data_IF_989326435065
#
_entry.id   IF_989326435065
#
_cell.length_a   1.000
_cell.length_b   1.000
_cell.length_c   1.000
_cell.angle_alpha   90.00
_cell.angle_beta   90.00
_cell.angle_gamma   90.00
#
_symmetry.space_group_name_H-M   'P 1'
#
loop_
_entity.id
_entity.type
_entity.pdbx_description
1 polymer ?
#
# COMPACT_ATOMS: atom_id res chain seq x y z
N UNK A 1 43.53 17.56 -25.15
CA UNK A 1 44.36 16.42 -23.90
C UNK A 1 43.49 15.56 -23.25
N UNK A 2 41.90 15.89 -23.17
CA UNK A 2 41.68 15.23 -21.57
C UNK A 2 41.19 13.83 -21.83
N UNK A 3 41.47 13.58 -23.47
CA UNK A 3 41.61 12.11 -23.26
C UNK A 3 42.50 10.93 -23.32
N UNK A 4 43.56 11.85 -23.31
CA UNK A 4 44.82 11.03 -22.98
C UNK A 4 45.03 10.20 -21.13
N UNK A 5 44.19 11.14 -20.47
CA UNK A 5 44.39 10.22 -19.20
C UNK A 5 42.83 9.25 -18.91
N UNK A 6 42.25 9.21 -19.71
CA UNK A 6 40.75 8.28 -19.51
C UNK A 6 40.93 6.87 -19.79
N UNK A 7 41.57 6.28 -18.58
CA UNK A 7 41.77 5.04 -18.51
C UNK A 7 40.21 4.14 -18.59
N UNK A 8 39.63 3.77 -19.78
CA UNK A 8 38.75 2.64 -19.72
C UNK A 8 39.31 1.92 -19.03
N UNK A 9 37.80 1.09 -18.11
CA UNK A 9 37.90 0.16 -17.23
C UNK A 9 36.68 -1.06 -18.32
N UNK A 10 36.96 -1.80 -18.86
CA UNK A 10 35.64 -2.43 -19.86
C UNK A 10 35.38 -3.21 -18.83
N UNK A 11 33.95 -3.76 -18.56
CA UNK A 11 33.62 -4.57 -17.28
C UNK A 11 33.51 -5.84 -18.02
N UNK A 12 34.05 -7.01 -17.58
CA UNK A 12 34.13 -8.54 -17.99
C UNK A 12 33.29 -9.03 -18.31
N UNK A 13 33.53 -9.93 -19.35
CA UNK A 13 32.22 -10.97 -20.10
C UNK A 13 31.44 -12.01 -18.80
N UNK A 14 30.06 -11.60 -19.14
CA UNK A 14 29.26 -12.45 -17.87
C UNK A 14 29.12 -11.97 -16.74
N UNK A 15 29.73 -10.95 -16.28
CA UNK A 15 29.50 -10.62 -14.97
C UNK A 15 28.26 -10.26 -14.35
N UNK A 16 27.65 -9.62 -15.51
CA UNK A 16 25.86 -9.25 -15.12
C UNK A 16 25.41 -10.51 -15.22
N UNK A 17 25.65 -11.78 -15.79
CA UNK A 17 24.45 -12.67 -15.53
C UNK A 17 25.55 -13.89 -14.57
N UNK A 18 26.45 -13.66 -13.53
CA UNK A 18 27.27 -13.90 -12.21
C UNK A 18 26.46 -13.22 -11.30
N UNK A 19 26.39 -12.37 -11.15
CA UNK A 19 25.90 -11.42 -10.24
C UNK A 19 24.20 -11.82 -10.36
N UNK A 20 23.79 -11.59 -11.45
CA UNK A 20 22.02 -11.81 -11.56
C UNK A 20 21.88 -13.45 -10.71
N UNK A 21 22.65 -14.12 -10.72
CA UNK A 21 22.32 -15.72 -10.50
C UNK A 21 22.60 -15.65 -8.97
N UNK A 22 23.84 -15.33 -8.62
CA UNK A 22 23.97 -14.56 -7.35
C UNK A 22 23.12 -14.21 -6.48
N UNK A 23 22.38 -12.84 -6.88
CA UNK A 23 21.25 -11.65 -6.32
C UNK A 23 20.00 -12.77 -5.97
N UNK A 24 19.32 -13.43 -7.06
CA UNK A 24 18.53 -14.46 -7.70
C UNK A 24 18.71 -15.61 -5.94
N UNK A 25 19.85 -16.07 -6.43
CA UNK A 25 19.81 -17.36 -5.03
C UNK A 25 19.77 -16.63 -3.87
N UNK A 26 20.47 -15.23 -3.01
CA UNK A 26 20.28 -14.82 -2.35
C UNK A 26 18.92 -14.57 -1.12
N UNK A 27 18.35 -13.95 -2.67
CA UNK A 27 16.62 -13.46 -2.83
C UNK A 27 15.63 -14.34 -2.45
N UNK A 28 15.97 -16.12 -2.75
CA UNK A 28 15.30 -17.03 -2.35
C UNK A 28 15.96 -17.65 -1.13
N UNK A 29 16.86 -18.01 -1.10
CA UNK A 29 17.18 -18.39 0.18
C UNK A 29 17.28 -17.32 1.82
N UNK A 30 17.32 -16.22 1.25
CA UNK A 30 17.53 -15.31 2.58
C UNK A 30 18.47 -15.36 3.67
N UNK A 31 19.48 -15.62 3.60
CA UNK A 31 21.00 -16.10 4.52
C UNK A 31 20.78 -14.75 5.29
N UNK A 32 21.19 -14.98 7.05
CA UNK A 32 21.40 -14.05 7.80
C UNK A 32 22.78 -13.43 7.70
N UNK A 33 23.28 -14.44 7.17
CA UNK A 33 25.30 -13.93 6.79
C UNK A 33 25.45 -13.75 5.21
N UNK A 34 25.35 -12.86 4.33
CA UNK A 34 25.71 -12.34 3.18
C UNK A 34 27.16 -13.09 2.67
N UNK A 35 27.59 -12.80 3.82
CA UNK A 35 29.17 -12.93 2.92
C UNK A 35 29.46 -14.40 3.68
N UNK A 36 29.40 -15.09 4.32
CA UNK A 36 29.52 -16.26 3.85
C UNK A 36 28.91 -17.39 2.77
N UNK A 37 27.74 -16.73 2.66
CA UNK A 37 26.87 -17.37 1.69
C UNK A 37 27.55 -16.82 0.60
N UNK A 38 27.93 -16.21 0.39
CA UNK A 38 28.34 -15.52 -1.52
C UNK A 38 30.10 -16.79 -1.48
N UNK A 39 31.01 -16.59 -0.03
CA UNK A 39 31.53 -16.97 -0.16
C UNK A 39 31.35 -18.85 -0.46
N UNK A 40 30.26 -19.33 0.06
CA UNK A 40 29.95 -21.20 -0.02
C UNK A 40 29.36 -21.24 -1.49
N UNK A 41 29.00 -20.35 -2.08
CA UNK A 41 28.54 -19.81 -3.32
C UNK A 41 29.57 -20.05 -4.46
N UNK A 42 30.55 -18.64 -4.69
CA UNK A 42 31.66 -18.65 -5.39
C UNK A 42 32.18 -20.30 -5.28
N UNK A 43 32.93 -20.61 -4.02
CA UNK A 43 33.68 -21.68 -4.34
C UNK A 43 32.74 -23.11 -4.66
N UNK A 44 31.39 -23.50 -4.60
CA UNK A 44 30.85 -24.27 -5.56
C UNK A 44 30.67 -24.29 -6.48
N UNK A 45 30.10 -23.12 -7.73
CA UNK A 45 30.64 -22.63 -8.54
C UNK A 45 31.70 -22.72 -9.29
N UNK A 46 33.01 -22.68 -8.13
CA UNK A 46 34.29 -22.55 -8.57
C UNK A 46 34.56 -24.17 -9.24
N UNK A 47 34.54 -25.26 -7.91
CA UNK A 47 34.79 -26.15 -8.25
C UNK A 47 33.39 -27.01 -8.60
N UNK A 48 32.58 -26.47 -9.48
CA UNK A 48 31.31 -27.09 -10.35
C UNK A 48 30.09 -27.98 -9.62
N UNK A 49 30.35 -27.78 -8.13
CA UNK A 49 29.18 -28.73 -7.63
C UNK A 49 28.08 -28.12 -7.10
N UNK A 50 26.76 -28.66 -7.77
CA UNK A 50 25.72 -28.10 -6.71
C UNK A 50 25.73 -27.49 -5.83
N UNK A 51 25.13 -25.81 -5.69
CA UNK A 51 25.38 -25.59 -4.35
C UNK A 51 23.73 -25.38 -3.76
N UNK A 52 23.41 -25.63 -2.44
CA UNK A 52 22.34 -26.60 -1.68
C UNK A 52 22.53 -25.37 -0.60
N UNK A 53 21.83 -24.66 -0.35
CA UNK A 53 21.96 -24.13 1.16
C UNK A 53 20.63 -24.49 2.03
N UNK A 54 21.08 -24.83 3.23
CA UNK A 54 19.95 -25.08 4.43
C UNK A 54 19.61 -23.55 5.06
N UNK A 55 18.32 -23.09 4.50
CA UNK A 55 18.15 -22.23 4.95
C UNK A 55 17.56 -22.64 6.50
N UNK A 56 17.36 -21.78 7.12
CA UNK A 56 16.46 -22.00 8.56
C UNK A 56 14.79 -21.92 8.40
N UNK A 57 14.62 -21.27 7.24
CA UNK A 57 13.32 -21.09 6.79
C UNK A 57 12.47 -21.79 5.48
N UNK A 58 13.04 -22.55 4.62
CA UNK A 58 13.22 -23.32 3.71
C UNK A 58 13.36 -24.45 4.38
N UNK A 59 12.10 -24.39 5.20
CA UNK A 59 11.38 -25.71 5.24
C UNK A 59 10.98 -26.49 4.32
N UNK A 60 11.77 -27.75 3.14
CA UNK A 60 11.05 -28.00 1.96
C UNK A 60 9.65 -28.25 2.21
N UNK A 61 8.79 -28.17 0.94
CA UNK A 61 7.75 -28.66 0.71
C UNK A 61 7.58 -30.02 1.33
N UNK A 62 6.49 -30.21 2.45
CA UNK A 62 6.46 -31.47 2.99
C UNK A 62 7.28 -31.87 4.84
N UNK A 63 8.47 -30.82 4.66
CA UNK A 63 8.86 -30.64 6.19
C UNK A 63 8.05 -29.68 7.45
N UNK A 64 7.45 -29.24 6.45
CA UNK A 64 6.80 -27.96 7.18
C UNK A 64 6.41 -28.15 8.56
N UNK A 65 6.56 -27.59 9.47
CA UNK A 65 5.97 -28.03 10.99
C UNK A 65 4.39 -27.74 10.78
N UNK A 66 3.35 -28.30 11.13
CA UNK A 66 2.07 -28.39 10.58
C UNK A 66 1.77 -26.92 12.12
N UNK A 67 1.84 -26.10 11.41
CA UNK A 67 1.55 -25.01 12.17
C UNK A 67 -0.15 -25.26 12.44
N UNK A 68 -0.70 -26.01 13.53
CA UNK A 68 -1.83 -26.15 14.42
C UNK A 68 -2.39 -24.77 14.64
N UNK A 69 -2.56 -24.09 13.92
CA UNK A 69 -3.42 -22.91 14.31
C UNK A 69 -4.48 -23.41 15.16
N UNK A 70 -4.41 -23.13 16.35
CA UNK A 70 -5.57 -23.41 17.38
C UNK A 70 -6.69 -22.19 16.70
N UNK A 71 -7.74 -22.30 15.77
CA UNK A 71 -8.66 -21.95 15.48
C UNK A 71 -9.65 -22.07 17.02
N UNK A 72 -9.54 -20.33 17.35
CA UNK A 72 -10.30 -19.79 17.88
C UNK A 72 -11.43 -20.59 17.91
N UNK A 73 -11.97 -21.27 18.95
CA UNK A 73 -13.74 -22.01 18.74
C UNK A 73 -14.52 -21.11 18.19
N UNK A 74 -15.58 -20.73 17.69
CA UNK A 74 -16.29 -20.14 17.65
C UNK A 74 -17.53 -19.49 18.76
N UNK A 75 -16.88 -19.73 20.18
CA UNK A 75 -18.05 -19.51 21.27
C UNK A 75 -17.19 -17.71 21.62
N UNK A 76 -18.24 -16.94 21.59
CA UNK A 76 -18.32 -15.69 21.89
C UNK A 76 -17.63 -15.13 21.03
N UNK A 77 -18.31 -14.90 19.87
CA UNK A 77 -18.16 -13.16 18.90
C UNK A 77 -19.37 -12.22 19.60
N UNK A 78 -20.24 -13.03 19.52
CA UNK A 78 -21.79 -12.46 20.20
C UNK A 78 -21.08 -11.83 21.29
N UNK A 79 -20.36 -12.30 22.44
CA UNK A 79 -19.99 -11.62 23.28
C UNK A 79 -19.39 -10.66 23.87
N UNK A 80 -17.95 -10.88 22.78
CA UNK A 80 -16.76 -10.13 22.28
C UNK A 80 -17.79 -8.94 21.67
N UNK A 81 -18.18 -8.82 20.58
CA UNK A 81 -19.21 -7.93 19.85
C UNK A 81 -20.24 -6.86 20.73
N UNK A 82 -20.64 -7.79 21.51
CA UNK A 82 -21.72 -6.77 23.00
C UNK A 82 -20.73 -6.05 23.55
N UNK A 83 -19.18 -6.82 23.82
CA UNK A 83 -18.31 -6.29 25.29
C UNK A 83 -17.86 -4.89 23.98
N UNK A 84 -17.42 -5.11 23.19
CA UNK A 84 -16.94 -4.18 22.40
C UNK A 84 -17.90 -2.47 22.35
N UNK A 85 -18.98 -3.09 21.81
CA UNK A 85 -19.95 -1.76 22.00
C UNK A 85 -20.17 -0.93 22.98
N UNK A 86 -20.69 -1.77 24.20
CA UNK A 86 -20.33 -1.41 25.27
C UNK A 86 -19.31 -0.34 25.97
N UNK A 87 -18.25 -0.95 25.14
CA UNK A 87 -17.07 0.08 25.91
C UNK A 87 -17.10 1.19 24.85
N UNK A 88 -17.51 0.87 23.70
CA UNK A 88 -17.31 2.42 23.04
C UNK A 88 -18.73 3.80 23.23
N UNK A 89 -19.53 2.86 23.91
CA UNK A 89 -20.83 3.80 24.21
C UNK A 89 -20.28 3.88 25.42
N UNK A 90 -19.62 3.21 26.47
CA UNK A 90 -19.25 4.13 27.60
C UNK A 90 -18.20 5.24 27.59
N UNK A 91 -17.43 4.78 26.42
CA UNK A 91 -16.36 5.73 26.36
C UNK A 91 -16.54 7.07 26.03
N UNK A 92 -17.95 7.42 25.33
CA UNK A 92 -18.20 8.33 24.95
C UNK A 92 -19.17 9.49 25.95
N UNK A 93 -19.41 8.33 26.86
CA UNK A 93 -20.16 9.36 28.08
C UNK A 93 -19.44 9.85 29.22
N UNK A 94 -18.42 9.45 28.95
CA UNK A 94 -16.64 10.06 30.40
C UNK A 94 -16.34 11.25 29.19
N UNK A 95 -16.65 10.88 27.79
CA UNK A 95 -16.27 12.34 26.95
C UNK A 95 -16.77 13.56 27.46
N UNK A 96 -17.92 13.29 27.38
CA UNK A 96 -19.12 14.31 27.72
C UNK A 96 -19.28 14.96 28.78
N UNK A 97 -19.05 13.94 29.94
CA UNK A 97 -19.14 14.68 31.28
C UNK A 97 -17.93 15.35 31.95
N UNK A 98 -16.59 15.40 31.24
CA UNK A 98 -15.90 16.11 31.63
C UNK A 98 -15.54 17.50 30.65
N UNK A 99 -16.36 17.70 30.20
CA UNK A 99 -16.31 18.97 29.18
C UNK A 99 -17.08 20.00 30.07
N UNK A 100 -17.08 20.53 31.21
CA UNK A 100 -17.58 21.14 31.54
C UNK A 100 -16.79 22.86 31.31
N UNK A 101 -17.20 23.92 30.67
CA UNK A 101 -16.36 25.00 30.23
C UNK A 101 -16.03 25.81 31.06
N UNK A 102 -14.48 25.62 31.47
CA UNK A 102 -13.76 26.55 31.98
C UNK A 102 -13.05 27.68 31.01
N UNK A 103 -13.99 28.66 30.64
CA UNK A 103 -13.81 29.95 30.05
C UNK A 103 -12.55 30.45 29.92
N UNK A 104 -11.56 30.57 27.94
CA UNK A 104 -11.25 31.55 27.75
C UNK A 104 -11.41 31.64 26.21
N UNK A 105 -12.09 32.51 25.64
CA UNK A 105 -11.23 33.05 24.19
C UNK A 105 -10.75 32.39 22.90
N UNK A 106 -11.77 32.80 22.35
CA UNK A 106 -11.57 33.59 20.80
C UNK A 106 -11.17 32.71 19.62
N UNK A 107 -11.99 31.74 18.67
CA UNK A 107 -11.67 31.38 17.39
C UNK A 107 -13.37 31.17 16.57
N UNK A 108 -12.91 31.84 15.71
CA UNK A 108 -14.26 32.16 14.91
C UNK A 108 -14.58 30.74 13.98
N UNK A 109 -15.87 31.08 14.63
CA UNK A 109 -17.32 30.14 13.51
C UNK A 109 -16.67 29.97 12.29
N UNK A 110 -17.04 28.69 12.23
CA UNK A 110 -17.37 27.65 11.15
C UNK A 110 -18.97 26.84 11.27
N UNK A 111 -19.91 27.86 11.23
CA UNK A 111 -21.17 27.61 11.20
C UNK A 111 -21.45 26.91 10.08
N UNK A 112 -21.38 26.09 9.97
CA UNK A 112 -22.56 24.95 8.90
C UNK A 112 -22.71 23.66 8.75
N UNK A 113 -22.92 22.66 9.81
CA UNK A 113 -23.19 21.05 9.82
C UNK A 113 -23.59 20.68 11.27
N UNK A 114 -24.59 21.51 12.19
CA UNK A 114 -25.15 20.64 13.27
C UNK A 114 -26.45 20.65 13.24
N UNK A 115 -27.10 20.96 12.07
CA UNK A 115 -28.73 20.53 11.69
C UNK A 115 -28.91 19.56 11.08
N UNK A 116 -28.25 18.11 11.68
CA UNK A 116 -28.34 16.75 11.34
C UNK A 116 -29.91 16.37 11.77
N UNK A 117 -30.87 15.96 10.53
CA UNK A 117 -31.88 15.76 10.95
C UNK A 117 -32.35 14.87 12.70
N UNK A 118 -32.94 14.69 12.97
CA UNK A 118 -32.95 13.93 14.48
C UNK A 118 -33.81 12.63 13.66
N UNK A 119 -34.50 12.95 12.76
CA UNK A 119 -35.43 11.83 11.99
C UNK A 119 -34.39 10.75 11.37
N UNK A 120 -33.57 11.55 10.55
CA UNK A 120 -32.45 10.82 9.57
C UNK A 120 -31.42 9.77 10.72
N UNK A 121 -31.78 9.98 11.81
CA UNK A 121 -30.88 9.44 12.74
C UNK A 121 -31.58 8.37 13.12
N UNK A 122 -33.30 8.27 13.24
CA UNK A 122 -33.75 7.57 13.92
C UNK A 122 -34.48 6.37 12.57
N UNK A 123 -34.18 6.75 11.57
CA UNK A 123 -34.75 6.04 10.43
C UNK A 123 -33.03 5.17 10.21
N UNK A 124 -31.67 5.72 10.41
CA UNK A 124 -30.53 4.81 10.14
C UNK A 124 -30.46 3.48 11.13
N UNK A 125 -31.06 4.01 12.56
CA UNK A 125 -31.22 3.36 13.75
C UNK A 125 -32.16 1.74 13.56
N UNK A 126 -33.13 2.38 12.77
CA UNK A 126 -33.72 1.47 12.54
C UNK A 126 -33.74 0.30 11.41
N UNK A 127 -33.06 0.96 10.08
CA UNK A 127 -32.56 0.13 9.56
C UNK A 127 -31.63 -0.52 9.94
N UNK A 128 -30.77 -0.43 10.46
CA UNK A 128 -29.92 -1.32 11.01
C UNK A 128 -30.27 -2.41 12.05
N UNK A 129 -31.03 -2.09 12.31
CA UNK A 129 -31.88 -3.03 13.31
C UNK A 129 -32.98 -4.21 12.61
N UNK A 130 -33.53 -3.69 11.54
CA UNK A 130 -34.15 -4.49 10.60
C UNK A 130 -33.18 -5.72 9.83
N UNK A 131 -31.95 -5.06 9.90
CA UNK A 131 -30.97 -5.91 8.96
C UNK A 131 -30.22 -6.59 9.86
N UNK A 132 -29.95 -6.39 11.39
CA UNK A 132 -30.05 -7.68 12.06
C UNK A 132 -30.63 -8.49 12.66
N UNK A 133 -32.35 -8.16 12.69
CA UNK A 133 -33.40 -9.23 12.46
C UNK A 133 -33.67 -10.09 11.29
N UNK A 134 -33.35 -9.80 10.26
CA UNK A 134 -33.14 -10.44 9.12
C UNK A 134 -32.31 -11.35 9.06
N UNK A 135 -30.54 -11.00 9.26
CA UNK A 135 -29.49 -12.07 9.57
C UNK A 135 -29.69 -12.85 10.58
N UNK A 136 -30.31 -12.54 11.53
CA UNK A 136 -31.06 -13.70 12.83
C UNK A 136 -32.38 -14.93 11.96
N UNK A 137 -33.14 -14.31 11.16
CA UNK A 137 -33.78 -15.07 10.20
C UNK A 137 -33.11 -16.00 9.37
N UNK A 138 -32.20 -15.21 8.73
CA UNK A 138 -31.56 -16.31 7.40
C UNK A 138 -30.50 -17.75 8.59
N UNK A 139 -29.96 -16.95 9.31
CA UNK A 139 -29.21 -17.97 10.01
C UNK A 139 -30.02 -19.14 10.42
N UNK A 140 -31.49 -18.55 11.11
CA UNK A 140 -32.64 -19.57 11.92
C UNK A 140 -33.07 -20.48 10.94
N UNK A 141 -33.63 -19.76 9.45
CA UNK A 141 -33.80 -20.79 8.38
C UNK A 141 -33.24 -21.48 7.80
N UNK A 142 -31.37 -21.24 8.01
CA UNK A 142 -30.32 -22.34 7.57
C UNK A 142 -29.93 -23.24 9.00
N UNK A 143 -30.11 -23.28 9.99
CA UNK A 143 -30.16 -24.00 10.94
C UNK A 143 -31.21 -25.05 10.83
N UNK A 144 -32.91 -24.33 10.77
CA UNK A 144 -34.00 -25.52 10.49
C UNK A 144 -33.88 -26.25 9.62
N UNK A 145 -32.80 -26.18 8.22
CA UNK A 145 -32.81 -27.20 7.48
C UNK A 145 -34.31 -27.31 6.38
N UNK A 146 -34.81 -26.08 6.34
CA UNK A 146 -36.09 -26.09 5.22
C UNK A 146 -35.58 -25.31 4.23
N UNK A 147 -34.68 -25.78 3.79
CA UNK A 147 -34.31 -25.10 2.21
C UNK A 147 -34.58 -26.00 0.98
N UNK A 148 -35.77 -26.45 0.81
CA UNK A 148 -36.45 -26.75 -0.31
C UNK A 148 -36.23 -25.93 -0.71
N UNK A 149 -35.15 -25.97 -2.11
CA UNK A 149 -34.80 -25.07 -3.55
C UNK A 149 -33.33 -25.62 -3.99
N UNK A 150 -33.19 -27.20 -4.31
CA UNK A 150 -32.58 -26.77 -5.90
C UNK A 150 -31.34 -26.03 -6.52
N UNK A 151 -30.22 -26.57 -5.79
CA UNK A 151 -29.26 -25.59 -5.99
C UNK A 151 -27.83 -26.86 -5.36
N UNK A 152 -28.69 -27.76 -6.49
CA UNK A 152 -27.65 -28.90 -6.61
C UNK A 152 -26.18 -28.49 -8.13
N UNK A 153 -25.49 -28.30 -7.52
CA UNK A 153 -23.79 -28.45 -7.93
C UNK A 153 -23.90 -28.19 -9.40
N UNK A 154 -23.68 -27.01 -9.93
CA UNK A 154 -22.95 -26.17 -10.99
C UNK A 154 -21.85 -26.05 -10.99
N UNK A 155 -20.62 -27.30 -10.83
CA UNK A 155 -19.43 -27.06 -11.36
C UNK A 155 -19.11 -27.53 -12.55
N UNK A 156 -19.14 -26.27 -13.23
CA UNK A 156 -19.07 -25.82 -14.94
C UNK A 156 -17.53 -26.81 -14.89
N UNK A 157 -17.30 -27.98 -15.33
CA UNK A 157 -16.00 -28.69 -16.32
C UNK A 157 -15.73 -28.15 -17.06
N UNK A 158 -14.95 -26.37 -17.49
CA UNK A 158 -14.21 -26.13 -18.26
C UNK A 158 -13.39 -26.76 -18.58
N UNK A 159 -13.14 -27.30 -20.32
CA UNK A 159 -12.46 -27.81 -20.66
C UNK A 159 -11.10 -26.46 -20.86
N UNK A 160 -9.75 -27.38 -21.02
CA UNK A 160 -8.88 -26.58 -21.07
C UNK A 160 -8.47 -25.27 -22.29
N UNK A 161 -9.34 -25.89 -23.80
CA UNK A 161 -9.51 -24.79 -24.38
C UNK A 161 -10.48 -23.50 -23.84
N UNK A 162 -11.39 -23.95 -23.12
CA UNK A 162 -12.10 -23.01 -22.45
C UNK A 162 -11.36 -21.84 -21.28
N UNK A 163 -10.33 -22.76 -20.45
CA UNK A 163 -9.70 -22.15 -19.52
C UNK A 163 -8.41 -21.02 -20.12
N UNK A 164 -8.33 -21.44 -21.28
CA UNK A 164 -7.51 -20.67 -22.18
C UNK A 164 -8.32 -18.92 -22.94
N UNK A 165 -9.20 -19.19 -23.36
CA UNK A 165 -10.08 -17.99 -23.25
C UNK A 165 -10.68 -17.12 -22.59
N UNK A 166 -10.65 -17.59 -20.81
CA UNK A 166 -11.02 -17.06 -19.93
C UNK A 166 -9.69 -16.44 -19.30
N UNK A 167 -8.53 -17.00 -19.47
CA UNK A 167 -7.60 -16.26 -19.18
C UNK A 167 -6.69 -14.76 -20.26
N UNK A 168 -6.99 -15.16 -21.44
CA UNK A 168 -6.93 -14.46 -22.68
C UNK A 168 -8.11 -13.29 -22.25
N UNK A 169 -9.42 -13.48 -21.73
CA UNK A 169 -10.04 -12.38 -21.32
C UNK A 169 -9.53 -11.33 -20.21
N UNK A 170 -9.31 -12.31 -19.13
CA UNK A 170 -8.56 -11.79 -18.00
C UNK A 170 -7.05 -11.16 -18.52
N UNK A 171 -6.21 -11.05 -19.48
CA UNK A 171 -5.20 -10.53 -19.87
C UNK A 171 -5.67 -9.22 -20.16
N UNK A 172 -6.54 -9.40 -21.19
CA UNK A 172 -7.22 -8.30 -22.06
C UNK A 172 -7.87 -7.35 -21.11
N UNK A 173 -8.72 -7.64 -20.43
CA UNK A 173 -9.43 -6.29 -19.47
C UNK A 173 -8.42 -5.95 -18.28
N UNK A 174 -7.33 -6.54 -18.09
CA UNK A 174 -6.18 -6.32 -17.21
C UNK A 174 -5.56 -4.83 -18.24
N UNK A 175 -4.93 -5.43 -19.08
CA UNK A 175 -4.35 -4.75 -20.17
C UNK A 175 -5.26 -3.18 -20.52
N UNK A 176 -6.40 -3.27 -20.72
CA UNK A 176 -7.22 -1.95 -20.85
C UNK A 176 -6.77 -1.25 -19.36
N UNK A 177 -7.08 -2.01 -18.17
CA UNK A 177 -7.28 -0.56 -17.35
C UNK A 177 -5.44 -0.03 -16.47
N UNK A 178 -4.69 -0.45 -17.37
CA UNK A 178 -3.32 -0.09 -17.39
C UNK A 178 -3.36 0.72 -18.25
N UNK A 179 -3.98 0.75 -19.84
CA UNK A 179 -3.44 1.53 -20.34
C UNK A 179 -4.85 2.87 -20.16
N UNK A 180 -5.84 2.41 -19.20
CA UNK A 180 -6.42 3.98 -18.79
C UNK A 180 -5.57 4.39 -17.98
N UNK A 181 -5.38 3.86 -16.65
CA UNK A 181 -4.43 4.53 -15.60
C UNK A 181 -3.19 5.11 -16.45
N UNK A 182 -2.60 4.77 -17.48
CA UNK A 182 -1.32 5.87 -18.11
C UNK A 182 -1.86 6.67 -18.45
N UNK A 183 -2.92 6.53 -19.75
CA UNK A 183 -3.70 7.61 -19.96
C UNK A 183 -4.58 8.77 -19.32
N UNK A 184 -4.51 8.69 -17.86
CA UNK A 184 -4.97 9.59 -16.83
C UNK A 184 -3.85 10.46 -16.21
N UNK A 185 -2.59 9.20 -16.16
CA UNK A 185 -1.40 9.83 -15.86
C UNK A 185 -0.77 10.89 -16.84
N UNK A 186 -0.89 10.92 -18.38
CA UNK A 186 -0.45 11.83 -19.19
C UNK A 186 -1.51 13.18 -19.25
N UNK A 187 -2.68 12.81 -18.61
CA UNK A 187 -3.45 14.04 -18.72
C UNK A 187 -3.42 15.09 -17.18
N UNK A 188 -3.12 14.06 -16.69
CA UNK A 188 -2.59 15.20 -15.30
C UNK A 188 -1.03 15.85 -15.36
N UNK A 189 -0.16 14.84 -16.19
CA UNK A 189 1.06 15.47 -15.99
C UNK A 189 0.66 16.60 -17.48
N UNK A 190 -0.11 16.90 -18.68
CA UNK A 190 -0.03 17.90 -19.57
C UNK A 190 -0.96 19.08 -18.52
N UNK A 191 -1.79 18.57 -17.97
CA UNK A 191 -2.43 20.24 -17.01
C UNK A 191 -1.39 20.79 -16.09
N UNK A 192 -0.49 20.28 -15.55
CA UNK A 192 0.26 20.64 -14.75
C UNK A 192 1.37 21.20 -15.27
N UNK A 193 1.97 21.29 -16.71
CA UNK A 193 2.68 21.47 -17.62
C UNK A 193 2.18 23.16 -17.50
N UNK A 194 0.59 23.40 -18.32
CA UNK A 194 0.01 24.58 -18.98
C UNK A 194 -0.15 24.92 -17.53
N UNK A 195 -0.35 24.48 -16.32
CA UNK A 195 -0.34 25.93 -14.92
C UNK A 195 1.25 26.32 -14.59
N UNK A 196 1.96 25.62 -14.81
CA UNK A 196 3.25 26.21 -14.52
C UNK A 196 4.07 27.19 -15.74
N UNK A 197 3.20 27.03 -16.97
CA UNK A 197 3.51 28.45 -18.33
C UNK A 197 2.93 29.65 -17.43
N UNK A 198 1.71 29.70 -17.41
CA UNK A 198 1.10 30.58 -16.23
C UNK A 198 1.32 31.30 -15.59
N UNK A 199 1.80 30.56 -14.69
CA UNK A 199 2.87 31.40 -13.06
C UNK A 199 4.11 31.97 -13.75
N UNK A 200 5.01 31.09 -14.64
CA UNK A 200 6.20 32.37 -15.30
C UNK A 200 6.19 33.50 -16.17
N UNK A 201 4.80 33.55 -16.81
CA UNK A 201 4.26 35.00 -17.19
C UNK A 201 4.49 36.28 -16.43
N UNK A 202 3.82 35.58 -14.82
CA UNK A 202 3.51 36.73 -14.30
C UNK A 202 4.24 37.23 -13.00
N UNK A 203 5.25 36.47 -13.01
CA UNK A 203 6.76 36.74 -12.48
C UNK A 203 7.55 37.49 -13.02
N UNK A 204 7.68 37.79 -14.22
CA UNK A 204 8.53 38.81 -15.13
C UNK A 204 8.15 40.13 -15.64
N UNK A 205 7.15 40.72 -14.74
CA UNK A 205 7.12 42.01 -14.86
C UNK A 205 7.19 42.68 -13.80
N UNK A 206 7.76 42.75 -12.80
CA UNK A 206 8.14 43.50 -11.71
C UNK A 206 9.70 44.00 -12.09
N UNK A 207 9.47 45.31 -12.56
CA UNK A 207 11.03 45.83 -12.82
C UNK A 207 11.57 46.69 -11.65
N UNK A 208 13.27 46.40 -11.64
CA UNK A 208 14.08 46.27 -11.00
C UNK A 208 14.50 47.76 -10.81
N UNK A 209 14.54 48.11 -9.22
CA UNK A 209 15.04 49.28 -9.02
C UNK A 209 15.76 49.27 -7.91
N UNK A 210 17.48 49.64 -9.12
CA UNK A 210 18.51 49.88 -8.61
C UNK A 210 19.01 50.81 -8.14
N UNK A 211 20.01 50.50 -6.95
CA UNK A 211 20.14 51.33 -6.08
C UNK A 211 22.08 51.17 -5.93
N UNK A 212 22.32 52.63 -6.06
CA UNK A 212 23.97 53.11 -6.40
C UNK A 212 24.44 53.02 -4.62
N UNK A 213 24.98 52.36 -4.53
CA UNK A 213 25.76 53.02 -3.19
C UNK A 213 27.48 52.73 -3.87
N UNK A 214 28.09 54.24 -3.87
CA UNK A 214 29.54 54.63 -3.57
C UNK A 214 30.52 53.68 -2.68
N UNK A 215 31.40 53.30 -2.02
CA UNK A 215 32.43 53.59 -1.22
C UNK A 215 33.85 53.39 -2.09
N UNK A 216 34.34 54.51 -1.77
CA UNK A 216 35.49 55.45 -2.00
C UNK A 216 36.64 54.54 -0.74
N UNK A 217 38.10 53.61 -1.01
CA UNK A 217 39.00 53.70 0.08
C UNK A 217 40.13 54.26 -0.96
N UNK A 218 40.77 55.62 -0.22
CA UNK A 218 41.74 56.44 -0.51
C UNK A 218 43.31 55.90 -0.52
N UNK A 219 43.77 55.90 -1.03
CA UNK A 219 45.65 56.11 -0.86
C UNK A 219 45.79 55.88 0.89
N UNK A 220 47.00 54.98 1.23
CA UNK A 220 48.11 54.91 2.10
C UNK A 220 49.25 54.38 1.68
N UNK A 221 50.17 55.96 1.34
CA UNK A 221 51.77 55.63 1.03
C UNK A 221 52.52 55.25 2.77
N UNK A 222 53.10 54.09 3.14
CA UNK A 222 54.22 54.07 3.61
C UNK A 222 55.56 54.05 3.01
N UNK A 223 56.72 55.19 3.37
CA UNK A 223 57.99 54.99 2.65
C UNK A 223 58.80 53.74 3.53
#
# INVERSE_FOLDING_TARGET
MASKYLQKYPVPENFHQILHDFTREVLRDQPDDIIKYGMEYFESMRDGKPFNFQSKYNIAKGQAIEKKYQTTKPKDYIEQSKKVVDISNLKQDVERKSSAPAVSSVRQLSAGSQASFPEEKKAAVDYVNELYQKVEHDIDQFESGKSETQNAFFQPQFDGKDLEKIIKIQASAKGMLVRNQLKQQQQEGNMIQEEEEEVYVQVAQKPHEDGEDQDNLQDEQIE
#
